data_IF_668951810492
#
_entry.id   IF_668951810492
#
_cell.length_a   1.000
_cell.length_b   1.000
_cell.length_c   1.000
_cell.angle_alpha   90.00
_cell.angle_beta   90.00
_cell.angle_gamma   90.00
#
_symmetry.space_group_name_H-M   'P 1'
#
loop_
_entity.id
_entity.type
_entity.pdbx_description
1 polymer ?
#
# COMPACT_ATOMS: atom_id res chain seq x y z
N UNK A 1 -13.14 15.31 -2.15
CA UNK A 1 -12.95 14.05 -2.22
C UNK A 1 -11.99 13.68 -0.89
N UNK A 2 -11.81 13.21 0.43
CA UNK A 2 -11.21 13.01 1.34
C UNK A 2 -9.79 12.68 0.98
N UNK A 3 -9.62 11.59 0.30
CA UNK A 3 -8.53 11.00 -0.07
C UNK A 3 -8.69 9.81 -0.22
N UNK A 4 -9.62 8.94 0.46
CA UNK A 4 -9.67 7.44 0.83
C UNK A 4 -11.21 7.26 1.26
N UNK A 5 -11.35 5.89 0.76
CA UNK A 5 -13.05 5.06 1.06
C UNK A 5 -12.63 3.45 0.80
N UNK A 6 -13.82 3.60 1.77
CA UNK A 6 -14.41 1.93 2.12
C UNK A 6 -15.43 1.59 1.20
N UNK A 7 -15.37 -0.01 0.89
CA UNK A 7 -15.90 -0.62 0.51
C UNK A 7 -15.95 -2.15 1.33
N UNK A 8 -17.25 -2.43 1.66
CA UNK A 8 -17.78 -3.23 3.03
C UNK A 8 -17.97 -4.79 1.87
N UNK A 9 -17.38 -5.75 2.15
CA UNK A 9 -17.73 -6.97 2.07
C UNK A 9 -18.07 -7.23 0.31
N UNK A 10 -16.79 -7.15 0.08
CA UNK A 10 -16.30 -7.48 -1.59
C UNK A 10 -16.29 -8.70 -1.63
N UNK A 11 -15.78 -9.42 -0.92
CA UNK A 11 -15.17 -10.49 -0.76
C UNK A 11 -16.33 -11.61 0.05
N UNK A 12 -16.63 -12.89 0.45
CA UNK A 12 -17.04 -13.76 1.14
C UNK A 12 -15.77 -13.99 1.86
N UNK A 13 -16.16 -14.64 2.97
CA UNK A 13 -15.00 -15.45 3.69
C UNK A 13 -14.85 -17.01 3.11
N UNK A 14 -15.30 -17.11 2.73
CA UNK A 14 -15.56 -18.77 1.31
C UNK A 14 -14.30 -18.18 0.21
N UNK A 15 -15.00 -16.84 -0.14
CA UNK A 15 -13.56 -16.58 -1.72
C UNK A 15 -12.48 -16.17 -0.89
N UNK A 16 -12.35 -15.50 0.18
CA UNK A 16 -10.54 -15.45 0.47
C UNK A 16 -10.12 -16.64 1.43
N UNK A 17 -11.13 -18.11 1.55
CA UNK A 17 -10.00 -18.92 2.00
C UNK A 17 -8.71 -19.66 1.78
N UNK A 18 -8.52 -19.49 -0.05
CA UNK A 18 -7.19 -20.15 -0.54
C UNK A 18 -6.07 -18.87 -0.46
N UNK A 19 -6.57 -17.38 -0.63
CA UNK A 19 -6.03 -15.87 -0.52
C UNK A 19 -5.20 -16.15 1.25
N UNK A 20 -6.10 -16.50 2.25
CA UNK A 20 -6.09 -16.61 3.28
C UNK A 20 -4.84 -17.61 4.18
N UNK A 21 -4.87 -18.87 3.28
CA UNK A 21 -4.13 -20.11 3.24
C UNK A 21 -2.63 -19.58 2.33
N UNK A 22 -2.58 -19.01 1.36
CA UNK A 22 -1.75 -18.99 1.59
C UNK A 22 -0.56 -17.62 1.71
N UNK A 23 -1.47 -16.52 2.42
CA UNK A 23 -0.98 -15.37 3.21
C UNK A 23 -0.30 -16.22 4.20
N UNK A 24 -1.23 -17.15 5.07
CA UNK A 24 -0.66 -17.19 6.68
C UNK A 24 0.74 -18.36 6.14
N UNK A 25 0.60 -19.36 4.80
CA UNK A 25 2.28 -20.19 4.81
C UNK A 25 3.37 -18.88 4.68
N UNK A 26 2.88 -17.53 3.77
CA UNK A 26 4.29 -16.94 3.17
C UNK A 26 4.41 -16.61 4.75
N UNK A 27 3.63 -15.88 5.27
CA UNK A 27 4.05 -15.61 6.86
C UNK A 27 4.94 -16.60 7.70
N UNK A 28 4.48 -17.62 7.66
CA UNK A 28 4.89 -18.57 8.50
C UNK A 28 6.52 -18.87 7.92
N UNK A 29 6.76 -19.00 7.00
CA UNK A 29 7.98 -19.12 6.35
C UNK A 29 9.49 -17.92 6.71
N UNK A 30 8.58 -16.53 6.62
CA UNK A 30 9.20 -15.28 6.68
C UNK A 30 9.76 -15.76 8.41
N UNK A 31 8.27 -15.75 9.23
CA UNK A 31 8.68 -15.84 10.87
C UNK A 31 9.92 -17.04 11.28
N UNK A 32 9.83 -17.77 10.93
CA UNK A 32 10.97 -19.21 11.02
C UNK A 32 12.42 -19.05 10.79
N UNK A 33 12.35 -18.07 9.70
CA UNK A 33 13.88 -17.63 9.19
C UNK A 33 15.12 -16.99 9.48
N UNK A 34 16.42 -16.82 9.30
CA UNK A 34 17.19 -15.98 9.97
C UNK A 34 17.30 -14.42 9.13
N UNK A 35 16.08 -14.57 8.40
CA UNK A 35 15.44 -12.80 7.99
C UNK A 35 14.75 -11.96 8.84
N UNK A 36 14.36 -12.98 9.92
CA UNK A 36 13.92 -11.60 10.74
C UNK A 36 14.96 -10.91 11.62
N UNK A 37 16.06 -11.92 11.78
CA UNK A 37 17.23 -11.58 12.40
C UNK A 37 17.81 -9.99 11.53
N UNK A 38 17.92 -10.77 10.37
CA UNK A 38 18.53 -9.32 9.44
C UNK A 38 18.22 -7.90 9.49
N UNK A 39 16.45 -8.23 8.79
CA UNK A 39 15.24 -7.28 9.46
C UNK A 39 15.76 -6.55 10.85
N UNK A 40 15.59 -7.23 11.92
CA UNK A 40 16.63 -6.44 13.21
C UNK A 40 17.55 -5.65 13.31
N UNK A 41 18.53 -6.13 12.26
CA UNK A 41 19.73 -5.68 12.60
C UNK A 41 20.20 -4.52 11.48
N UNK A 42 19.27 -4.40 10.55
CA UNK A 42 18.64 -2.78 9.67
C UNK A 42 17.91 -2.21 10.04
N UNK A 43 17.49 -2.09 10.99
CA UNK A 43 16.78 -1.02 12.10
C UNK A 43 14.87 -1.22 11.50
N UNK A 44 14.83 -1.70 10.99
CA UNK A 44 13.26 -2.28 10.24
C UNK A 44 12.79 -3.27 11.82
N UNK A 45 11.44 -3.01 11.43
CA UNK A 45 10.33 -3.43 12.66
C UNK A 45 10.76 -4.63 12.61
N UNK A 46 11.01 -5.42 13.73
CA UNK A 46 11.43 -6.82 13.48
C UNK A 46 9.97 -7.58 13.51
N UNK A 47 8.82 -7.17 14.12
CA UNK A 47 7.53 -7.30 14.37
C UNK A 47 6.45 -7.05 12.86
N UNK A 48 7.01 -6.32 12.10
CA UNK A 48 6.40 -6.12 10.84
C UNK A 48 7.01 -5.86 9.96
N UNK A 49 7.02 -6.44 8.70
CA UNK A 49 7.19 -6.78 7.29
C UNK A 49 6.44 -6.69 6.27
N UNK A 50 6.90 -6.47 5.23
CA UNK A 50 6.15 -6.01 4.03
C UNK A 50 7.11 -7.45 3.12
N UNK A 51 6.08 -8.45 2.19
CA UNK A 51 6.07 -9.24 1.40
C UNK A 51 6.01 -8.76 -0.27
N UNK A 52 6.87 -8.66 -1.19
CA UNK A 52 6.75 -8.74 -2.47
C UNK A 52 5.80 -9.75 -3.30
N UNK A 53 4.93 -9.53 -3.65
CA UNK A 53 3.57 -10.30 -4.62
C UNK A 53 4.14 -10.66 -6.14
N UNK A 54 3.64 -11.27 -6.25
CA UNK A 54 4.45 -11.70 -8.06
C UNK A 54 3.25 -13.02 -8.30
N UNK A 55 2.99 -13.59 -9.95
CA UNK A 55 2.36 -14.58 -10.49
C UNK A 55 2.62 -15.42 -9.73
N UNK A 56 3.55 -15.87 -8.95
CA UNK A 56 3.65 -17.20 -8.19
C UNK A 56 2.83 -17.56 -7.16
N UNK A 57 2.16 -16.45 -6.84
CA UNK A 57 1.42 -16.76 -5.45
C UNK A 57 -0.35 -16.44 -5.80
N UNK A 58 -0.81 -17.61 -6.21
CA UNK A 58 -1.85 -17.79 -7.27
C UNK A 58 -3.00 -17.45 -7.24
N UNK A 59 -3.39 -17.80 -5.68
CA UNK A 59 -4.35 -17.46 -5.36
C UNK A 59 -4.58 -15.76 -4.40
N UNK A 60 -3.64 -15.19 -4.53
CA UNK A 60 -3.36 -13.69 -4.20
C UNK A 60 -3.21 -12.76 -5.40
N UNK A 61 -2.54 -13.43 -6.33
CA UNK A 61 -2.30 -13.43 -7.60
C UNK A 61 -3.96 -12.61 -8.19
N UNK A 62 -4.74 -14.03 -8.37
CA UNK A 62 -5.83 -14.00 -9.18
C UNK A 62 -7.17 -12.75 -8.48
N UNK A 63 -6.56 -13.11 -6.87
CA UNK A 63 -7.58 -12.05 -6.22
C UNK A 63 -7.66 -10.70 -7.04
N UNK A 64 -6.24 -10.19 -7.31
CA UNK A 64 -5.98 -8.96 -7.06
C UNK A 64 -5.49 -8.28 -8.49
N UNK A 65 -5.90 -9.34 -9.46
CA UNK A 65 -5.84 -9.28 -11.14
C UNK A 65 -7.08 -9.53 -11.72
N UNK A 66 -8.15 -10.28 -10.76
CA UNK A 66 -9.17 -10.83 -11.77
C UNK A 66 -10.52 -9.74 -10.98
N UNK A 67 -11.18 -9.72 -11.59
CA UNK A 67 -12.69 -9.50 -11.55
C UNK A 67 -12.91 -8.61 -10.84
N UNK A 68 -13.42 -8.68 -9.38
CA UNK A 68 -14.17 -7.41 -8.53
C UNK A 68 -13.00 -6.32 -8.27
N UNK A 69 -11.80 -6.71 -8.01
CA UNK A 69 -10.69 -5.67 -7.50
C UNK A 69 -10.40 -4.90 -8.87
N UNK A 70 -9.95 -5.24 -9.76
CA UNK A 70 -9.99 -4.42 -10.75
C UNK A 70 -10.85 -3.21 -11.26
N UNK A 71 -11.93 -4.18 -11.27
CA UNK A 71 -13.55 -3.17 -11.36
C UNK A 71 -13.86 -2.18 -10.57
N UNK A 72 -13.90 -2.23 -9.58
CA UNK A 72 -13.79 -1.49 -8.28
C UNK A 72 -12.74 -0.44 -8.73
N UNK A 73 -11.60 -0.90 -8.91
CA UNK A 73 -10.41 0.36 -9.22
C UNK A 73 -10.50 1.32 -9.84
N UNK A 74 -11.63 0.71 -11.14
CA UNK A 74 -12.20 1.34 -12.56
C UNK A 74 -12.99 2.44 -12.17
N UNK A 75 -13.84 1.43 -11.47
CA UNK A 75 -15.53 2.26 -10.53
C UNK A 75 -14.84 3.88 -10.49
N UNK A 76 -13.71 3.61 -9.05
CA UNK A 76 -13.73 4.85 -8.39
C UNK A 76 -12.18 6.24 -9.17
N UNK A 77 -11.78 5.14 -10.24
CA UNK A 77 -10.85 6.23 -10.70
C UNK A 77 -11.66 6.94 -12.37
N UNK A 78 -12.66 5.77 -13.11
CA UNK A 78 -12.24 6.39 -14.17
C UNK A 78 -11.52 5.89 -15.09
N UNK A 79 -10.82 5.36 -14.58
CA UNK A 79 -9.37 4.28 -16.04
C UNK A 79 -9.89 3.54 -16.75
N UNK A 80 -10.15 3.46 -17.56
CA UNK A 80 -10.16 2.18 -18.51
C UNK A 80 -9.86 1.02 -18.77
N UNK A 81 -8.54 0.99 -18.48
CA UNK A 81 -7.63 0.56 -18.54
C UNK A 81 -6.50 0.56 -16.78
N UNK A 82 -5.76 -0.43 -16.31
CA UNK A 82 -5.30 -0.31 -15.53
C UNK A 82 -3.77 -1.49 -15.38
N UNK A 83 -3.08 -1.19 -14.92
CA UNK A 83 -2.20 -2.14 -14.52
C UNK A 83 -1.64 -2.10 -13.06
N UNK A 84 -1.37 -3.72 -12.45
CA UNK A 84 -0.47 -3.77 -10.95
C UNK A 84 0.69 -2.69 -10.86
N UNK A 85 1.19 -1.87 -10.32
CA UNK A 85 2.24 -1.26 -9.60
C UNK A 85 3.17 -2.26 -8.65
N UNK A 86 2.17 -2.10 -7.80
CA UNK A 86 2.73 -2.29 -6.38
C UNK A 86 1.89 -3.92 -5.72
N UNK A 87 2.34 -5.12 -5.51
CA UNK A 87 1.51 -5.46 -4.70
C UNK A 87 2.57 -6.41 -3.69
N UNK A 88 2.12 -5.60 -2.19
CA UNK A 88 2.60 -6.29 -0.95
C UNK A 88 1.50 -7.13 -0.25
N UNK A 89 1.96 -8.12 0.94
CA UNK A 89 1.60 -8.50 1.76
C UNK A 89 1.64 -7.80 3.27
N UNK A 90 1.46 -7.52 3.66
CA UNK A 90 1.93 -6.30 4.62
C UNK A 90 1.96 -7.38 6.21
N UNK A 91 2.74 -7.73 6.63
CA UNK A 91 2.42 -8.82 8.33
C UNK A 91 2.93 -7.68 9.50
N UNK A 92 2.08 -7.64 10.49
CA UNK A 92 2.50 -7.30 11.91
C UNK A 92 2.12 -8.14 13.06
N UNK A 93 2.91 -8.53 13.90
CA UNK A 93 3.00 -9.21 14.73
C UNK A 93 2.48 -8.10 16.02
N UNK A 94 1.55 -9.09 16.84
CA UNK A 94 0.90 -8.23 18.41
C UNK A 94 2.07 -7.69 19.14
N UNK A 95 1.86 -6.24 18.87
CA UNK A 95 2.55 -5.38 19.66
C UNK A 95 3.83 -4.35 18.45
N UNK A 96 3.99 -5.31 17.01
CA UNK A 96 4.28 -4.64 15.86
C UNK A 96 3.81 -3.10 15.79
N UNK A 97 4.81 -2.05 15.74
CA UNK A 97 5.02 -0.62 15.75
C UNK A 97 4.18 -0.15 15.11
N UNK A 98 3.62 1.64 14.69
CA UNK A 98 3.07 1.82 13.74
C UNK A 98 3.76 1.97 12.26
N UNK A 99 3.69 1.57 11.38
CA UNK A 99 4.25 2.49 9.95
C UNK A 99 4.16 3.80 10.03
N UNK A 100 5.77 4.60 9.64
CA UNK A 100 5.57 6.06 10.02
C UNK A 100 4.50 6.67 8.48
N UNK A 101 3.93 8.16 8.59
CA UNK A 101 3.51 8.53 8.14
C UNK A 101 4.51 8.75 6.73
N UNK A 102 3.43 8.76 5.56
CA UNK A 102 3.78 8.95 4.21
C UNK A 102 3.11 8.59 2.86
N UNK A 103 3.22 8.96 2.20
CA UNK A 103 2.13 8.98 0.86
C UNK A 103 2.86 8.08 0.17
N UNK A 104 2.11 7.44 -0.93
CA UNK A 104 2.76 5.98 -1.80
C UNK A 104 3.39 6.18 -3.33
N UNK A 105 2.90 7.97 -3.24
CA UNK A 105 3.13 8.53 -4.57
C UNK A 105 4.82 8.69 -4.53
N UNK A 106 5.45 9.40 -3.05
CA UNK A 106 6.77 9.63 -2.80
C UNK A 106 7.81 8.34 -2.64
N UNK A 107 7.15 7.11 -2.84
CA UNK A 107 7.84 5.72 -2.94
C UNK A 107 8.00 5.22 -3.83
N UNK A 108 6.44 5.11 -4.35
CA UNK A 108 6.55 4.73 -5.96
C UNK A 108 7.15 5.28 -6.89
N UNK A 109 7.74 4.69 -7.81
CA UNK A 109 8.49 5.66 -8.64
C UNK A 109 6.94 5.66 -10.53
N UNK A 110 6.30 6.28 -10.32
CA UNK A 110 5.43 6.60 -11.19
C UNK A 110 5.15 7.77 -11.56
N UNK A 111 4.98 8.28 -12.64
CA UNK A 111 4.70 9.27 -13.21
C UNK A 111 3.10 9.32 -13.20
N UNK A 112 2.31 8.47 -13.14
CA UNK A 112 0.44 8.68 -12.90
C UNK A 112 0.37 8.39 -11.92
N UNK A 113 -0.94 8.71 -11.21
CA UNK A 113 -1.95 8.92 -10.41
C UNK A 113 -1.83 7.22 -9.84
N UNK A 114 -1.68 7.01 -8.33
CA UNK A 114 -1.71 6.00 -7.94
C UNK A 114 -3.13 5.90 -7.08
N UNK A 115 -3.78 4.92 -7.21
CA UNK A 115 -4.87 4.19 -6.23
C UNK A 115 -4.58 2.41 -5.43
N UNK A 116 -4.16 3.06 -4.41
CA UNK A 116 -3.87 2.11 -3.42
C UNK A 116 -5.55 1.16 -2.61
N UNK A 117 -5.51 -0.33 -3.25
CA UNK A 117 -6.44 -0.60 -2.11
C UNK A 117 -5.74 -1.25 -1.13
N UNK A 118 -6.17 -1.61 0.40
CA UNK A 118 -5.50 -1.93 1.40
C UNK A 118 -6.36 -2.93 1.77
N UNK A 119 -6.40 -4.13 1.88
CA UNK A 119 -7.65 -5.65 1.81
C UNK A 119 -7.01 -5.92 3.47
N UNK A 120 -7.44 -6.52 4.69
CA UNK A 120 -7.74 -7.45 5.61
C UNK A 120 -7.62 -8.36 5.07
N UNK A 121 -6.89 -9.41 5.56
CA UNK A 121 -7.20 -10.98 5.04
C UNK A 121 -7.46 -11.81 7.14
N UNK A 122 -7.30 -10.98 7.78
CA UNK A 122 -7.51 -11.35 9.17
C UNK A 122 -8.64 -9.54 9.88
N UNK A 123 -9.39 -10.08 10.65
CA UNK A 123 -10.38 -8.71 11.21
C UNK A 123 -9.16 -7.68 12.07
N UNK A 124 -9.14 -6.63 11.89
CA UNK A 124 -8.75 -5.62 12.75
C UNK A 124 -9.31 -4.79 12.98
N UNK A 125 -9.39 -3.71 14.19
CA UNK A 125 -9.90 -3.37 14.63
C UNK A 125 -9.37 -1.47 14.76
N UNK A 126 -10.10 -0.56 14.99
CA UNK A 126 -9.45 0.60 14.61
C UNK A 126 -8.66 1.31 15.06
N UNK A 127 -8.34 1.14 15.68
CA UNK A 127 -7.11 1.47 16.65
C UNK A 127 -5.62 0.12 16.37
N UNK A 128 -6.07 -0.11 15.19
CA UNK A 128 -4.88 -1.31 14.71
C UNK A 128 -4.92 -1.56 13.18
N UNK A 129 -5.65 -0.48 12.74
CA UNK A 129 -6.01 0.10 11.06
C UNK A 129 -5.41 0.67 10.37
N UNK A 130 -5.56 1.37 9.57
CA UNK A 130 -4.84 3.11 9.17
C UNK A 130 -5.43 3.89 9.60
N UNK A 131 -4.83 4.77 9.45
CA UNK A 131 -4.98 6.27 9.71
C UNK A 131 -4.21 6.89 9.18
N UNK A 132 -5.44 8.46 8.19
CA UNK A 132 -5.46 9.25 7.23
C UNK A 132 -5.02 10.96 7.97
N UNK A 133 -4.89 11.60 7.03
CA UNK A 133 -4.51 13.01 7.19
C UNK A 133 -5.59 13.54 6.24
N UNK A 134 -6.85 13.87 6.64
CA UNK A 134 -7.73 13.71 5.41
C UNK A 134 -7.57 15.07 4.56
N UNK A 135 -7.83 15.21 3.08
CA UNK A 135 -7.97 16.44 2.44
C UNK A 135 -6.30 16.72 1.72
N UNK A 136 -5.23 16.25 2.56
CA UNK A 136 -3.68 16.44 2.52
C UNK A 136 -3.50 16.04 1.15
N UNK A 137 -4.38 14.66 0.16
CA UNK A 137 -4.36 14.88 -1.30
C UNK A 137 -4.28 16.10 -2.15
N UNK A 138 -4.69 17.29 -1.56
CA UNK A 138 -5.20 18.47 -2.37
C UNK A 138 -3.79 19.41 -2.13
N UNK A 139 -3.16 18.74 -1.27
CA UNK A 139 -2.10 19.82 -0.96
C UNK A 139 -0.73 19.69 -2.01
N UNK A 140 -0.61 20.37 -2.59
CA UNK A 140 0.34 20.53 -3.18
C UNK A 140 1.58 20.58 -2.89
N UNK A 141 2.31 19.72 -3.73
CA UNK A 141 3.50 19.13 -2.77
C UNK A 141 5.21 19.68 -2.02
N UNK A 142 4.83 21.25 -2.30
CA UNK A 142 5.02 22.26 -1.63
C UNK A 142 5.15 22.47 -0.33
N UNK A 143 3.43 22.65 -0.39
CA UNK A 143 2.38 22.48 1.01
C UNK A 143 2.96 21.20 2.00
N UNK A 144 2.91 20.18 1.26
CA UNK A 144 3.38 18.96 2.12
C UNK A 144 4.46 18.63 2.50
N UNK A 145 5.85 19.22 1.60
CA UNK A 145 6.66 18.79 2.54
C UNK A 145 7.27 19.57 3.73
N UNK A 146 7.65 18.32 4.27
CA UNK A 146 8.32 18.21 5.79
C UNK A 146 9.73 19.01 5.02
N UNK A 147 10.11 19.82 4.13
CA UNK A 147 11.11 20.09 4.32
C UNK A 147 12.04 21.41 5.17
N UNK A 148 10.90 22.03 5.80
CA UNK A 148 11.40 22.47 6.87
C UNK A 148 11.43 22.16 8.29
N UNK A 149 11.56 20.69 8.29
CA UNK A 149 11.87 19.62 9.44
C UNK A 149 10.40 19.51 10.44
N UNK A 150 9.33 20.71 10.01
CA UNK A 150 7.88 20.09 10.84
C UNK A 150 7.56 19.00 11.04
N UNK A 151 6.95 18.57 11.83
CA UNK A 151 6.41 17.61 12.27
C UNK A 151 5.30 17.45 11.33
N UNK A 152 4.74 16.60 10.84
CA UNK A 152 3.21 16.11 9.87
C UNK A 152 2.25 17.14 10.69
N UNK A 153 1.97 16.60 12.19
CA UNK A 153 1.08 16.87 13.13
C UNK A 153 0.69 18.65 12.87
N UNK A 154 2.37 19.38 12.98
CA UNK A 154 1.62 20.98 12.91
C UNK A 154 1.77 21.07 11.77
N UNK A 155 1.90 20.66 10.26
CA UNK A 155 1.68 21.05 9.53
C UNK A 155 -0.17 20.88 9.15
N UNK A 156 -0.35 19.80 9.68
CA UNK A 156 -1.86 19.27 9.34
C UNK A 156 -3.42 20.55 10.26
N UNK A 157 -2.15 20.94 11.20
CA UNK A 157 -3.06 21.50 12.24
C UNK A 157 -3.19 23.10 12.01
N UNK A 158 -2.29 23.62 11.19
CA UNK A 158 -1.88 24.67 10.30
C UNK A 158 -3.08 24.70 9.46
N UNK A 159 -3.10 23.67 8.71
CA UNK A 159 -4.13 23.40 7.43
C UNK A 159 -5.46 23.23 8.07
N UNK A 160 -5.88 23.31 9.32
CA UNK A 160 -6.96 22.57 9.62
C UNK A 160 -7.40 21.68 8.82
N UNK A 161 -6.45 20.13 8.95
CA UNK A 161 -6.75 19.11 8.56
C UNK A 161 -6.72 17.92 9.39
N UNK A 162 -8.50 16.74 9.76
CA UNK A 162 -8.59 16.25 10.80
C UNK A 162 -7.48 14.79 9.98
N UNK A 163 -7.35 14.34 11.62
CA UNK A 163 -6.86 12.96 11.50
C UNK A 163 -8.10 11.72 11.62
N UNK A 164 -7.69 10.74 10.79
CA UNK A 164 -9.23 9.80 11.19
C UNK A 164 -8.84 8.50 11.04
N UNK A 165 -9.00 7.65 11.76
CA UNK A 165 -8.67 6.26 11.70
C UNK A 165 -10.01 6.08 11.07
N UNK A 166 -9.57 4.64 10.39
CA UNK A 166 -10.85 3.59 9.44
C UNK A 166 -11.13 3.09 11.16
N UNK A 167 -12.67 2.61 10.64
CA UNK A 167 -13.24 2.17 11.42
C UNK A 167 -13.08 0.21 11.38
N UNK A 168 -13.84 -0.16 12.35
CA UNK A 168 -13.08 -2.17 12.71
C UNK A 168 -13.09 -2.80 10.84
N UNK A 169 -12.44 -3.31 10.51
CA UNK A 169 -12.15 -4.05 9.16
C UNK A 169 -12.86 -6.15 9.29
N UNK A 170 -13.13 -6.11 8.49
CA UNK A 170 -13.21 -7.72 8.35
C UNK A 170 -12.67 -8.22 6.96
N UNK A 171 -12.23 -9.72 6.96
CA UNK A 171 -11.86 -10.57 6.01
C UNK A 171 -13.47 -9.73 4.64
N UNK A 172 -12.89 -9.56 3.67
CA UNK A 172 -13.44 -9.16 2.48
C UNK A 172 -14.36 -7.58 2.54
N UNK A 173 -13.54 -6.89 3.03
CA UNK A 173 -13.82 -5.22 3.02
C UNK A 173 -12.42 -5.04 2.51
N UNK A 174 -12.86 -3.54 1.82
CA UNK A 174 -11.22 -3.17 1.27
C UNK A 174 -11.01 -1.73 1.32
N UNK A 175 -10.19 -0.80 2.15
CA UNK A 175 -10.16 0.28 1.98
C UNK A 175 -9.20 1.07 0.80
N UNK A 176 -9.80 2.04 0.09
CA UNK A 176 -9.24 2.57 -1.02
C UNK A 176 -9.02 4.04 -0.56
N UNK A 177 -7.30 4.05 -1.16
CA UNK A 177 -6.36 5.58 -1.23
C UNK A 177 -6.05 5.91 -1.88
N UNK A 178 -6.31 7.13 -2.57
CA UNK A 178 -5.13 8.08 -3.24
C UNK A 178 -3.76 7.91 -2.75
N UNK A 179 -2.71 7.60 -3.41
CA UNK A 179 -1.21 7.52 -3.52
C UNK A 179 -0.94 8.73 -2.84
N UNK A 180 -1.41 9.83 -2.83
CA UNK A 180 -1.22 11.13 -2.93
C UNK A 180 -1.77 11.99 -1.53
N UNK A 181 -2.60 10.96 -0.47
CA UNK A 181 -2.77 11.17 0.85
C UNK A 181 -1.95 10.61 1.83
N UNK A 182 -1.66 11.16 2.70
CA UNK A 182 -0.95 10.66 4.07
C UNK A 182 -1.60 10.34 4.79
N UNK A 183 -1.31 9.39 4.83
CA UNK A 183 -1.58 7.94 5.90
C UNK A 183 -0.68 7.31 6.20
N UNK A 184 -0.83 5.99 7.58
CA UNK A 184 0.30 5.51 7.97
C UNK A 184 -0.69 4.29 8.86
N UNK A 185 0.26 3.02 8.78
CA UNK A 185 -0.77 2.07 9.43
C UNK A 185 -0.09 1.66 11.16
N UNK A 186 -1.39 1.76 12.12
CA UNK A 186 -1.31 1.65 13.15
C UNK A 186 -0.91 0.50 13.89
N UNK A 187 -0.19 0.83 15.14
CA UNK A 187 0.58 -0.42 15.52
C UNK A 187 -0.29 -1.79 15.47
N UNK A 188 0.23 -2.64 15.85
CA UNK A 188 -0.95 -3.65 16.22
C UNK A 188 -1.18 -4.37 17.34
N UNK A 189 -2.26 -3.93 17.96
CA UNK A 189 -2.51 -3.52 19.21
C UNK A 189 -3.51 -4.88 19.45
N UNK A 190 -4.05 -5.95 18.81
CA UNK A 190 -4.24 -6.60 18.31
C UNK A 190 -3.75 -8.36 19.39
N UNK A 191 -4.71 -9.36 19.74
CA UNK A 191 -3.22 -10.28 20.19
C UNK A 191 -3.38 -11.33 18.97
N UNK A 192 -3.58 -10.92 17.65
CA UNK A 192 -2.93 -12.05 16.58
C UNK A 192 -2.56 -11.39 15.71
N UNK A 193 -1.56 -11.42 14.72
CA UNK A 193 -1.63 -11.35 13.58
C UNK A 193 -2.34 -10.40 12.63
N UNK A 194 -1.70 -9.08 12.42
CA UNK A 194 -2.56 -8.53 11.03
C UNK A 194 -1.78 -8.80 10.03
N UNK A 195 -2.54 -9.20 9.25
CA UNK A 195 -2.15 -9.95 7.47
C UNK A 195 -3.22 -9.25 6.71
N UNK A 196 -2.63 -8.06 6.00
CA UNK A 196 -3.54 -7.29 4.43
C UNK A 196 -2.62 -7.05 3.85
N UNK A 197 -3.40 -7.09 2.47
CA UNK A 197 -2.75 -6.90 1.06
C UNK A 197 -2.69 -5.56 1.16
N UNK A 198 -1.32 -4.95 0.08
CA UNK A 198 -1.55 -3.80 -0.14
C UNK A 198 -1.09 -3.87 -1.60
N UNK A 199 -1.84 -2.88 -2.57
CA UNK A 199 -2.40 -3.60 -3.91
C UNK A 199 -2.74 -1.60 -4.49
N UNK A 200 -0.79 -1.39 -5.08
CA UNK A 200 -1.07 -0.12 -5.71
C UNK A 200 -1.61 -0.33 -7.13
N UNK A 201 -2.94 0.37 -8.17
CA UNK A 201 -2.94 0.33 -9.29
C UNK A 201 -2.60 1.41 -9.66
N UNK A 202 -2.29 1.41 -11.06
CA UNK A 202 -2.14 3.02 -12.10
C UNK A 202 -2.75 2.93 -12.88
N UNK A 203 -2.93 3.80 -14.01
CA UNK A 203 -3.63 3.93 -15.72
C UNK A 203 -2.34 3.05 -16.58
N UNK A 204 -3.59 2.61 -17.60
CA UNK A 204 -2.76 1.45 -18.22
C UNK A 204 -1.13 2.25 -19.06
N UNK A 205 -1.77 3.36 -19.35
CA UNK A 205 -0.24 4.49 -19.72
C UNK A 205 0.86 4.44 -18.90
N UNK A 206 0.44 4.37 -17.74
CA UNK A 206 1.59 4.86 -16.73
C UNK A 206 3.35 4.79 -16.91
N UNK A 207 4.11 5.22 -16.39
CA UNK A 207 5.54 4.71 -16.95
C UNK A 207 6.27 5.15 -15.54
N UNK A 208 7.24 4.68 -15.85
CA UNK A 208 8.53 5.03 -14.70
C UNK A 208 9.16 5.91 -14.62
N UNK A 209 8.69 6.59 -13.58
CA UNK A 209 9.16 7.42 -12.96
C UNK A 209 10.39 8.10 -11.86
N UNK A 210 11.13 7.61 -11.92
CA UNK A 210 12.20 7.32 -10.52
C UNK A 210 12.57 8.64 -9.72
N UNK A 211 12.13 9.54 -9.67
CA UNK A 211 11.97 10.87 -9.60
C UNK A 211 10.74 11.79 -9.53
N UNK A 212 10.02 11.43 -8.85
CA UNK A 212 8.54 12.16 -9.37
C UNK A 212 8.77 13.57 -8.37
N UNK A 213 8.17 14.85 -9.09
CA UNK A 213 8.11 15.92 -8.86
C UNK A 213 7.64 16.28 -7.73
N UNK A 214 8.26 16.73 -6.85
CA UNK A 214 7.80 17.22 -5.45
C UNK A 214 8.31 16.69 -4.05
N UNK A 215 9.13 15.49 -4.20
CA UNK A 215 9.37 14.87 -3.06
C UNK A 215 11.00 15.03 -2.86
N UNK A 216 11.49 15.36 -1.65
CA UNK A 216 12.82 15.11 -1.23
C UNK A 216 12.65 15.13 0.13
N UNK A 217 13.00 13.98 0.85
CA UNK A 217 13.86 13.42 1.69
C UNK A 217 14.62 12.39 1.77
N UNK A 218 16.11 12.31 2.17
CA UNK A 218 16.92 11.34 2.27
C UNK A 218 16.35 10.14 2.30
N UNK A 219 15.27 9.92 3.13
CA UNK A 219 14.43 8.86 4.06
C UNK A 219 13.93 7.96 2.64
N UNK A 220 13.22 8.80 2.07
CA UNK A 220 12.43 8.24 0.78
C UNK A 220 13.19 7.78 -0.29
N UNK A 221 14.44 8.27 -0.61
CA UNK A 221 15.39 8.26 -1.95
C UNK A 221 15.53 6.40 -1.82
N UNK A 222 16.30 6.08 -0.14
CA UNK A 222 16.84 5.29 -0.21
C UNK A 222 15.36 3.94 -0.63
N UNK A 223 14.39 3.80 0.16
CA UNK A 223 13.20 3.14 -0.21
C UNK A 223 13.00 3.14 -1.96
N UNK A 224 12.63 4.21 -2.67
CA UNK A 224 12.36 4.47 -3.85
C UNK A 224 13.66 3.61 -4.96
N UNK A 225 14.60 3.78 -4.30
CA UNK A 225 15.68 3.08 -4.83
C UNK A 225 15.68 1.66 -4.80
N UNK A 226 15.53 0.88 -3.80
CA UNK A 226 15.13 -0.31 -3.53
C UNK A 226 13.87 -0.93 -3.88
N UNK A 227 12.71 -0.02 -4.19
CA UNK A 227 11.55 -0.69 -5.14
C UNK A 227 11.82 -0.46 -6.42
N UNK A 228 12.13 0.26 -6.63
CA UNK A 228 12.91 0.19 -8.11
C UNK A 228 13.87 -0.83 -8.71
N UNK A 229 14.60 -1.18 -7.40
CA UNK A 229 15.45 -2.59 -8.18
C UNK A 229 14.31 -3.78 -7.76
N UNK A 230 13.41 -3.41 -6.58
CA UNK A 230 12.58 -5.07 -6.57
C UNK A 230 11.86 -5.10 -7.51
N UNK A 231 11.11 -4.10 -7.94
CA UNK A 231 9.82 -4.54 -8.74
C UNK A 231 9.98 -3.88 -10.51
N UNK A 232 10.72 -2.84 -10.89
CA UNK A 232 11.46 -2.15 -12.10
C UNK A 232 12.82 -2.54 -12.76
N UNK A 233 13.88 -3.44 -12.24
CA UNK A 233 15.01 -3.20 -12.51
C UNK A 233 15.19 -3.65 -14.07
N UNK A 234 14.63 -4.00 -14.74
CA UNK A 234 14.29 -3.79 -16.10
C UNK A 234 13.56 -2.22 -16.95
N UNK A 235 13.14 -1.75 -15.94
CA UNK A 235 12.76 -0.66 -16.96
C UNK A 235 13.54 0.58 -16.90
N UNK A 236 13.32 1.40 -17.77
CA UNK A 236 14.24 2.68 -17.83
C UNK A 236 13.27 3.65 -17.55
N UNK A 237 14.34 5.19 -16.98
CA UNK A 237 12.96 5.92 -17.17
C UNK A 237 12.48 6.23 -18.47
N UNK A 238 10.94 6.56 -17.92
CA UNK A 238 10.09 6.82 -19.11
C UNK A 238 8.99 5.77 -19.71
N UNK A 239 10.35 4.55 -19.90
CA UNK A 239 9.42 3.20 -19.58
C UNK A 239 8.09 3.31 -19.35
N UNK A 240 6.60 2.36 -20.16
CA UNK A 240 5.73 1.97 -19.93
C UNK A 240 5.93 0.92 -18.99
N UNK A 241 5.06 0.85 -17.85
CA UNK A 241 4.70 0.01 -16.76
C UNK A 241 4.52 -1.18 -17.09
N UNK A 242 5.50 -1.93 -17.93
CA UNK A 242 5.00 -3.66 -18.82
C UNK A 242 5.43 -4.76 -18.27
N UNK A 243 5.16 -5.98 -18.67
CA UNK A 243 5.69 -7.20 -18.29
C UNK A 243 4.80 -7.97 -17.36
N UNK A 244 5.46 -9.17 -16.94
CA UNK A 244 4.42 -10.05 -16.39
C UNK A 244 4.31 -9.77 -14.76
N UNK A 245 4.55 -8.64 -14.29
CA UNK A 245 4.55 -8.16 -12.77
C UNK A 245 3.38 -7.17 -13.06
N UNK A 246 3.10 -6.45 -14.55
CA UNK A 246 2.48 -5.60 -14.48
C UNK A 246 1.42 -5.44 -15.96
N UNK A 247 0.77 -6.48 -15.87
CA UNK A 247 -0.22 -7.25 -17.12
C UNK A 247 -1.01 -5.78 -17.04
N UNK A 248 -2.07 -5.68 -18.22
CA UNK A 248 -2.73 -5.10 -18.52
C UNK A 248 -4.51 -5.55 -17.86
N UNK A 249 -4.80 -4.95 -17.03
CA UNK A 249 -6.12 -5.14 -16.51
C UNK A 249 -7.20 -4.34 -17.27
N UNK A 250 -8.36 -5.30 -18.14
CA UNK A 250 -9.61 -4.43 -18.55
C UNK A 250 -10.65 -4.28 -17.76
N UNK A 251 -10.91 -3.29 -17.23
CA UNK A 251 -12.09 -3.31 -16.32
C UNK A 251 -13.67 -3.66 -17.30
N UNK A 252 -13.72 -4.44 -17.68
CA UNK A 252 -15.12 -5.47 -18.17
C UNK A 252 -16.14 -5.48 -17.19
#
# INVERSE_FOLDING_TARGET
AFGHARRDGLWTAASLQGVQQEALALWQKLSEGPRLEQLARTGADPHGCELRLSPRHQAIWALLTGGNLPRLVAEATGWRGLRPLHFGLLCKQPGASMTGWHRDKDVIPSDAPILTCWIPLTSVRANSGLHYAEGTARLEAKQGSLADGSPLEALLLRHGMPFVSTADFQPGDVDLHDGQVWHCGLPNRMAHPRLALAACYVPASARLNPNPAGFDPPRGAALRHRIRELYFAQLQPGDLLVGDAHPLLEAS
#
